data_IF_658752570573
#
_entry.id   IF_658752570573
#
_cell.length_a   1.000
_cell.length_b   1.000
_cell.length_c   1.000
_cell.angle_alpha   90.00
_cell.angle_beta   90.00
_cell.angle_gamma   90.00
#
_symmetry.space_group_name_H-M   'P 1'
#
loop_
_entity.id
_entity.type
_entity.pdbx_description
1 polymer ?
#
# COMPACT_ATOMS: atom_id res chain seq x y z
N UNK A 1 20.95 -0.73 19.90
CA UNK A 1 19.34 -0.61 19.87
C UNK A 1 18.48 0.14 20.35
N UNK A 2 18.75 0.42 21.24
CA UNK A 2 17.93 1.88 22.10
C UNK A 2 18.32 3.10 21.44
N UNK A 3 19.79 3.11 21.60
CA UNK A 3 20.24 4.59 20.86
C UNK A 3 19.67 4.75 19.29
N UNK A 4 19.54 3.79 18.63
CA UNK A 4 19.13 3.57 16.61
C UNK A 4 17.67 3.40 16.74
N UNK A 5 17.18 3.15 17.87
CA UNK A 5 15.63 3.33 17.71
C UNK A 5 15.25 5.08 18.29
N UNK A 6 15.93 5.43 19.29
CA UNK A 6 15.47 7.08 19.64
C UNK A 6 15.69 8.02 18.56
N UNK A 7 17.00 7.31 17.91
CA UNK A 7 17.55 8.09 16.57
C UNK A 7 16.67 8.56 15.63
N UNK A 8 15.63 7.30 15.20
CA UNK A 8 14.87 6.89 13.81
C UNK A 8 13.37 7.75 14.49
N UNK A 9 13.18 7.42 16.26
CA UNK A 9 12.06 8.28 16.66
C UNK A 9 12.42 9.90 16.34
N UNK A 10 13.18 10.39 16.72
CA UNK A 10 13.83 11.68 16.52
C UNK A 10 14.14 12.31 15.42
N UNK A 11 14.27 11.48 14.28
CA UNK A 11 14.09 12.12 12.93
C UNK A 11 12.64 11.55 12.00
N UNK A 12 12.17 11.20 12.84
CA UNK A 12 10.63 10.90 12.30
C UNK A 12 9.98 11.77 12.79
N UNK A 13 9.88 12.16 14.23
CA UNK A 13 9.40 13.79 14.39
C UNK A 13 9.45 14.80 14.03
N UNK A 14 11.12 15.02 13.35
CA UNK A 14 11.28 16.26 13.29
C UNK A 14 10.91 16.40 11.14
N UNK A 15 10.80 15.18 10.73
CA UNK A 15 10.27 14.51 9.54
C UNK A 15 8.61 14.82 9.44
N UNK A 16 8.38 14.62 10.41
CA UNK A 16 6.32 15.34 10.28
C UNK A 16 6.19 16.50 11.04
N UNK A 17 7.39 17.33 11.88
CA UNK A 17 7.12 18.16 12.28
C UNK A 17 7.13 19.50 11.01
N UNK A 18 8.77 19.44 10.35
CA UNK A 18 9.07 19.96 8.84
C UNK A 18 7.86 19.89 7.77
N UNK A 19 7.01 18.19 7.82
CA UNK A 19 5.85 18.41 6.69
C UNK A 19 4.78 19.35 7.37
N UNK A 20 4.50 18.99 8.68
CA UNK A 20 3.48 20.25 8.99
C UNK A 20 3.62 21.12 8.76
N UNK A 21 4.94 21.68 8.61
CA UNK A 21 4.97 23.56 8.90
C UNK A 21 5.29 23.78 7.23
N UNK A 22 5.29 22.91 6.70
CA UNK A 22 5.65 23.20 5.07
C UNK A 22 4.03 22.93 4.53
N UNK A 23 3.03 22.05 5.03
CA UNK A 23 1.20 22.44 4.90
C UNK A 23 0.95 23.47 5.01
N UNK A 24 1.06 23.70 6.36
CA UNK A 24 0.83 25.09 6.80
C UNK A 24 1.28 26.40 6.13
N UNK A 25 2.79 26.51 5.70
CA UNK A 25 3.17 27.35 4.89
C UNK A 25 2.55 27.18 3.48
N UNK A 26 2.58 26.54 2.52
CA UNK A 26 1.96 26.54 1.48
C UNK A 26 -0.03 27.10 1.90
N UNK A 27 -0.74 26.73 2.94
CA UNK A 27 -1.85 26.93 2.56
C UNK A 27 -1.70 28.22 3.48
N UNK A 28 -0.74 29.04 3.98
CA UNK A 28 -1.20 30.31 4.10
C UNK A 28 -0.18 31.43 3.09
N UNK A 29 0.24 30.71 2.67
CA UNK A 29 1.28 31.99 1.27
C UNK A 29 0.18 31.84 -0.03
N UNK A 30 -0.65 30.59 -0.02
CA UNK A 30 -1.06 30.49 -1.58
C UNK A 30 -2.07 31.35 -1.54
N UNK A 31 -3.09 31.78 -0.30
CA UNK A 31 -4.13 32.64 0.01
C UNK A 31 -5.29 32.03 -0.74
N UNK A 32 -5.31 30.37 -1.06
CA UNK A 32 -6.70 29.58 -1.20
C UNK A 32 -7.56 29.83 -0.51
N UNK A 33 -8.29 29.87 -0.25
CA UNK A 33 -9.60 29.87 0.54
C UNK A 33 -9.78 28.69 1.64
N UNK A 34 -9.78 29.07 2.59
CA UNK A 34 -9.67 27.84 3.59
C UNK A 34 -11.19 27.02 4.12
N UNK A 35 -12.18 27.47 2.62
CA UNK A 35 -13.13 26.44 1.79
C UNK A 35 -12.58 25.61 1.32
N UNK A 36 -11.56 25.53 0.49
CA UNK A 36 -11.04 24.62 -0.66
C UNK A 36 -9.60 23.86 0.08
N UNK A 37 -8.51 24.16 0.75
CA UNK A 37 -7.59 23.72 1.69
C UNK A 37 -7.59 24.71 2.91
N UNK A 38 -7.74 23.13 4.10
CA UNK A 38 -7.30 23.66 5.48
C UNK A 38 -6.01 22.87 5.73
N UNK A 39 -5.65 23.93 6.60
CA UNK A 39 -3.85 23.60 7.00
C UNK A 39 -4.36 22.77 8.50
N UNK A 40 -2.74 22.74 8.77
CA UNK A 40 -2.51 21.73 10.35
C UNK A 40 -3.62 22.54 11.73
N UNK A 41 -3.54 23.67 11.31
CA UNK A 41 -4.13 24.47 12.37
C UNK A 41 -5.51 24.66 12.22
N UNK A 42 -6.19 24.64 11.22
CA UNK A 42 -7.22 24.67 11.25
C UNK A 42 -7.94 23.26 11.18
N UNK A 43 -7.24 22.20 11.31
CA UNK A 43 -7.32 20.78 11.65
C UNK A 43 -7.67 20.51 13.03
N UNK A 44 -6.62 21.01 13.67
CA UNK A 44 -6.41 21.29 15.31
C UNK A 44 -7.38 21.92 16.07
N UNK A 45 -7.70 23.44 15.31
CA UNK A 45 -9.06 24.50 15.73
C UNK A 45 -10.41 23.32 15.81
N UNK A 46 -10.60 22.77 14.34
CA UNK A 46 -12.04 22.06 14.58
C UNK A 46 -12.01 20.80 15.46
N UNK A 47 -10.96 20.52 15.65
CA UNK A 47 -11.22 19.00 16.50
C UNK A 47 -10.90 19.23 18.01
N UNK A 48 -10.46 20.41 18.59
CA UNK A 48 -9.86 20.52 19.52
C UNK A 48 -10.14 21.83 20.39
N UNK A 49 -10.54 22.87 19.53
CA UNK A 49 -10.58 24.45 19.94
C UNK A 49 -11.99 25.02 19.54
N UNK A 50 -12.84 24.24 18.60
CA UNK A 50 -14.46 24.68 18.64
C UNK A 50 -15.32 24.34 19.35
N UNK A 51 -16.25 24.92 19.70
CA UNK A 51 -17.45 24.82 20.32
C UNK A 51 -17.89 23.04 20.65
N UNK A 52 -18.06 22.93 19.08
CA UNK A 52 -18.27 21.29 18.93
C UNK A 52 -17.22 20.67 18.47
N UNK A 53 -16.46 20.80 19.35
CA UNK A 53 -15.23 19.94 19.27
C UNK A 53 -15.37 18.68 19.44
N UNK A 54 -16.14 18.26 20.76
CA UNK A 54 -16.46 16.65 20.99
C UNK A 54 -17.31 16.29 20.06
N UNK A 55 -18.64 16.93 19.26
CA UNK A 55 -19.11 16.05 18.50
C UNK A 55 -18.37 16.31 16.97
N UNK A 56 -17.06 17.23 16.69
CA UNK A 56 -16.58 17.17 15.55
C UNK A 56 -15.78 16.02 15.24
N UNK A 57 -15.29 15.22 17.16
CA UNK A 57 -14.75 14.03 17.26
C UNK A 57 -15.36 13.05 17.08
N UNK A 58 -16.28 12.68 17.62
CA UNK A 58 -17.44 11.79 17.50
C UNK A 58 -17.83 11.54 15.70
N UNK A 59 -17.91 12.77 15.06
CA UNK A 59 -18.40 12.20 14.00
C UNK A 59 -17.32 12.06 13.21
N UNK A 60 -16.03 12.22 13.30
CA UNK A 60 -15.15 11.82 12.55
C UNK A 60 -14.14 11.15 12.69
N UNK A 61 -14.09 10.14 13.57
CA UNK A 61 -13.14 9.33 14.42
C UNK A 61 -13.48 8.08 13.74
N UNK A 62 -14.64 7.96 14.08
CA UNK A 62 -15.28 6.86 13.10
C UNK A 62 -15.44 6.45 11.84
N UNK A 63 -15.80 7.60 10.56
CA UNK A 63 -14.98 7.71 9.93
C UNK A 63 -13.50 7.25 9.41
N UNK A 64 -12.65 7.92 10.12
CA UNK A 64 -10.95 7.81 9.94
C UNK A 64 -11.17 5.95 10.21
N UNK A 65 -11.57 5.48 11.62
CA UNK A 65 -11.51 4.00 11.51
C UNK A 65 -11.89 2.74 10.47
N UNK A 66 -13.01 3.58 9.91
CA UNK A 66 -13.53 3.18 8.55
C UNK A 66 -12.46 3.09 7.70
N UNK A 67 -12.27 4.52 7.07
CA UNK A 67 -11.31 4.04 6.20
C UNK A 67 -9.57 3.49 6.66
N UNK A 68 -9.41 3.63 7.99
CA UNK A 68 -8.14 2.80 7.93
C UNK A 68 -8.39 0.68 7.77
N UNK A 69 -9.28 0.67 8.45
CA UNK A 69 -9.97 -0.72 8.01
C UNK A 69 -10.13 -0.95 6.80
N UNK A 70 -10.50 -0.41 5.68
CA UNK A 70 -10.72 -0.53 4.23
C UNK A 70 -9.35 -0.44 3.43
N UNK A 71 -8.76 0.05 4.35
CA UNK A 71 -6.72 0.40 4.09
C UNK A 71 -6.20 -1.15 4.30
N UNK A 72 -6.61 -1.72 5.52
CA UNK A 72 -6.02 -3.08 5.79
C UNK A 72 -6.79 -4.02 4.82
N UNK A 73 -8.05 -3.96 4.55
CA UNK A 73 -8.50 -5.13 3.75
C UNK A 73 -7.76 -4.76 2.34
N UNK A 74 -8.34 -3.64 1.96
CA UNK A 74 -7.49 -4.00 0.61
C UNK A 74 -6.02 -4.01 0.06
N UNK A 75 -5.46 -3.35 1.31
CA UNK A 75 -3.74 -4.18 1.46
C UNK A 75 -3.64 -5.78 1.67
N UNK A 76 -4.09 -5.79 2.72
CA UNK A 76 -4.07 -7.32 2.91
C UNK A 76 -4.58 -8.27 1.74
N UNK A 77 -5.62 -8.09 0.86
CA UNK A 77 -6.26 -8.46 0.00
C UNK A 77 -5.09 -8.75 -1.54
N UNK A 78 -4.57 -7.33 -0.93
CA UNK A 78 -3.50 -7.09 -2.63
C UNK A 78 -2.23 -7.66 -2.65
N UNK A 79 -1.75 -7.64 -1.24
CA UNK A 79 -0.32 -8.19 -0.97
C UNK A 79 -0.62 -9.96 -1.11
N UNK A 80 -1.70 -10.64 -0.31
CA UNK A 80 -2.42 -12.04 -1.03
C UNK A 80 -2.10 -12.32 -2.39
N UNK A 81 -2.86 -11.36 -3.42
CA UNK A 81 -2.86 -11.40 -4.43
C UNK A 81 -1.39 -11.02 -5.51
N UNK A 82 -1.13 -10.36 -4.39
CA UNK A 82 0.90 -10.28 -5.34
C UNK A 82 1.75 -11.29 -5.27
N UNK A 83 1.67 -11.94 -4.09
CA UNK A 83 2.53 -13.04 -3.89
C UNK A 83 2.18 -14.37 -4.26
N UNK A 84 0.38 -14.45 -4.28
CA UNK A 84 0.60 -15.39 -4.69
C UNK A 84 0.93 -15.87 -6.91
N UNK A 85 0.48 -14.53 -7.31
CA UNK A 85 1.45 -14.10 -8.41
C UNK A 85 2.48 -14.17 -8.77
N UNK A 86 3.09 -13.51 -7.58
CA UNK A 86 4.78 -13.75 -7.89
C UNK A 86 4.86 -15.19 -7.48
N UNK A 87 4.61 -16.05 -7.20
CA UNK A 87 4.85 -17.24 -6.76
C UNK A 87 4.53 -17.96 -8.07
N UNK A 88 3.24 -17.92 -8.45
CA UNK A 88 3.10 -18.80 -9.81
C UNK A 88 3.66 -18.31 -10.99
N UNK A 89 3.93 -17.17 -11.09
CA UNK A 89 5.31 -16.69 -12.02
C UNK A 89 6.59 -17.14 -11.68
N UNK A 90 6.85 -17.61 -10.91
CA UNK A 90 8.28 -18.22 -10.50
C UNK A 90 8.36 -19.48 -10.90
N UNK A 91 6.96 -20.18 -10.85
CA UNK A 91 6.65 -21.60 -10.92
C UNK A 91 6.72 -22.03 -12.60
N UNK A 92 6.10 -20.97 -13.38
CA UNK A 92 5.47 -21.00 -14.55
C UNK A 92 5.15 -20.47 -15.15
N UNK A 93 6.20 -20.30 -16.39
CA UNK A 93 6.62 -18.97 -17.01
C UNK A 93 5.49 -18.79 -18.17
N UNK A 94 4.86 -19.63 -18.14
CA UNK A 94 3.74 -19.63 -19.17
C UNK A 94 2.50 -18.74 -18.53
N UNK A 95 2.55 -18.59 -17.40
CA UNK A 95 1.72 -18.00 -16.47
C UNK A 95 1.91 -16.55 -16.69
N UNK A 96 3.23 -16.19 -16.52
CA UNK A 96 4.01 -14.75 -16.30
C UNK A 96 3.53 -14.10 -17.60
N UNK A 97 4.05 -15.16 -18.41
CA UNK A 97 3.97 -14.31 -20.26
C UNK A 97 2.59 -13.98 -20.61
N UNK A 98 1.75 -14.48 -20.09
CA UNK A 98 0.08 -14.49 -20.26
C UNK A 98 -0.21 -13.61 -19.57
N UNK A 99 -0.09 -13.23 -18.51
CA UNK A 99 -0.88 -12.70 -17.24
C UNK A 99 0.20 -10.63 -17.16
N UNK A 100 1.38 -11.17 -16.77
CA UNK A 100 2.04 -10.21 -17.04
C UNK A 100 1.86 -8.74 -18.01
N UNK A 101 1.43 -8.77 -18.99
CA UNK A 101 1.24 -7.60 -19.95
C UNK A 101 -0.06 -7.28 -19.74
N UNK A 102 -1.04 -7.71 -18.88
CA UNK A 102 -2.36 -7.27 -18.02
C UNK A 102 -1.69 -6.58 -16.92
N UNK A 103 -0.96 -6.90 -16.28
CA UNK A 103 -1.37 -6.11 -15.02
C UNK A 103 -0.22 -5.28 -15.34
N UNK A 104 1.02 -4.91 -16.65
CA UNK A 104 1.33 -3.68 -16.64
C UNK A 104 0.21 -2.96 -17.39
N UNK A 105 -0.78 -3.29 -18.09
CA UNK A 105 -1.88 -2.70 -18.99
C UNK A 105 -2.60 -2.00 -17.62
N UNK A 106 -3.18 -2.24 -16.42
CA UNK A 106 -3.96 -2.48 -15.28
C UNK A 106 -3.24 -0.93 -14.86
N UNK A 107 -1.87 -0.87 -14.96
CA UNK A 107 -0.73 0.20 -14.32
C UNK A 107 -1.20 1.68 -15.22
N UNK A 108 -1.24 1.00 -16.44
CA UNK A 108 -1.47 2.70 -17.25
C UNK A 108 -2.61 3.80 -17.30
N UNK A 109 -3.88 2.47 -16.70
CA UNK A 109 -4.94 3.19 -16.83
C UNK A 109 -4.84 3.81 -15.12
N UNK A 110 -5.19 5.01 -15.48
CA UNK A 110 -5.64 6.02 -14.24
C UNK A 110 -6.48 5.74 -13.13
N UNK A 111 -6.31 5.41 -11.90
CA UNK A 111 -7.02 4.88 -11.21
C UNK A 111 -8.63 4.95 -10.98
N UNK A 112 -8.35 6.52 -10.64
CA UNK A 112 -9.46 7.80 -10.59
C UNK A 112 -10.64 7.89 -11.68
N UNK A 113 -9.85 7.26 -13.11
CA UNK A 113 -11.14 7.10 -14.58
C UNK A 113 -11.88 5.92 -14.42
N UNK A 114 -11.14 4.86 -13.45
CA UNK A 114 -11.66 3.34 -13.64
C UNK A 114 -12.73 3.28 -11.98
N UNK A 115 -11.92 3.68 -11.42
CA UNK A 115 -12.96 3.75 -10.01
C UNK A 115 -14.35 3.99 -9.85
N UNK A 116 -15.12 4.98 -10.74
CA UNK A 116 -16.14 5.18 -10.84
C UNK A 116 -17.03 3.84 -11.46
N UNK A 117 -16.38 3.14 -12.24
CA UNK A 117 -16.86 1.97 -12.72
C UNK A 117 -16.94 1.10 -12.22
N UNK A 118 -15.96 0.76 -11.17
CA UNK A 118 -16.27 -0.35 -10.16
C UNK A 118 -17.26 -0.26 -8.84
N UNK A 119 -17.25 1.26 -8.76
CA UNK A 119 -18.38 1.41 -7.88
C UNK A 119 -19.31 1.65 -7.93
N UNK A 120 -20.07 1.56 -9.61
CA UNK A 120 -21.16 1.65 -10.08
C UNK A 120 -21.40 0.06 -10.45
N UNK A 121 -20.34 -1.04 -10.31
CA UNK A 121 -20.75 -2.30 -10.60
C UNK A 121 -20.70 -3.35 -9.17
N UNK A 122 -20.21 -2.93 -8.15
CA UNK A 122 -20.04 -3.12 -6.99
C UNK A 122 -20.78 -2.66 -5.57
N UNK A 123 -21.46 -1.45 -5.75
CA UNK A 123 -21.61 -0.24 -4.60
C UNK A 123 -20.41 0.53 -4.24
N UNK A 124 -20.66 1.36 -3.73
CA UNK A 124 -19.85 2.99 -2.92
C UNK A 124 -19.67 2.38 -1.67
N UNK A 125 -18.41 2.23 -1.31
CA UNK A 125 -18.51 2.04 0.04
C UNK A 125 -18.60 0.43 0.75
N UNK A 126 -19.07 -0.54 -0.41
CA UNK A 126 -18.60 -1.76 -0.01
C UNK A 126 -17.49 -2.71 0.14
N UNK A 127 -17.64 -3.07 0.54
CA UNK A 127 -16.24 -4.64 1.19
C UNK A 127 -15.94 -5.20 -0.36
N UNK A 128 -16.65 -4.84 -1.24
CA UNK A 128 -16.17 -5.60 -2.47
C UNK A 128 -15.46 -4.55 -3.59
N UNK A 129 -16.10 -3.06 -3.29
CA UNK A 129 -15.27 -1.76 -4.17
C UNK A 129 -14.22 -1.85 -3.65
N UNK A 130 -14.15 -1.40 -2.14
CA UNK A 130 -12.67 -1.38 -1.84
C UNK A 130 -11.57 -2.77 -2.04
N UNK A 131 -12.56 -4.05 -1.93
CA UNK A 131 -11.49 -5.17 -1.81
C UNK A 131 -10.67 -4.92 -3.16
N UNK A 132 -11.65 -4.67 -4.46
CA UNK A 132 -11.07 -4.37 -5.91
C UNK A 132 -10.43 -3.65 -6.07
N UNK A 133 -10.67 -2.12 -5.97
CA UNK A 133 -9.95 -0.65 -5.90
C UNK A 133 -8.45 -0.76 -4.93
N UNK A 134 -8.58 -1.66 -4.13
CA UNK A 134 -7.45 -1.85 -2.78
C UNK A 134 -6.26 -2.34 -3.76
N UNK A 135 -6.61 -3.75 -3.71
CA UNK A 135 -6.00 -4.86 -4.81
C UNK A 135 -5.32 -4.58 -6.36
N UNK A 136 -6.13 -3.43 -7.14
CA UNK A 136 -5.20 -3.07 -8.23
C UNK A 136 -4.13 -1.97 -7.27
N UNK A 137 -4.36 -1.19 -6.82
CA UNK A 137 -3.06 -0.31 -6.27
C UNK A 137 -1.94 -1.03 -5.88
N UNK A 138 -2.41 -1.97 -5.08
CA UNK A 138 -1.54 -2.43 -3.87
C UNK A 138 -0.53 -3.92 -4.79
N UNK A 139 -1.16 -4.10 -5.86
CA UNK A 139 -0.89 -5.37 -6.13
C UNK A 139 0.17 -5.33 -7.30
N UNK A 140 0.43 -4.01 -8.38
CA UNK A 140 1.61 -3.58 -8.90
C UNK A 140 2.75 -4.01 -8.23
N UNK A 141 2.76 -2.79 -7.36
CA UNK A 141 4.25 -2.53 -6.81
C UNK A 141 4.60 -3.33 -5.62
N UNK A 142 4.04 -4.34 -5.35
CA UNK A 142 4.18 -5.31 -4.63
C UNK A 142 4.13 -6.24 -4.93
N UNK A 143 3.78 -7.38 -6.63
CA UNK A 143 4.25 -7.84 -7.18
C UNK A 143 5.58 -7.74 -7.90
N UNK A 144 5.75 -6.52 -8.13
CA UNK A 144 7.06 -6.24 -8.70
C UNK A 144 8.21 -6.46 -7.63
N UNK A 145 7.95 -5.99 -6.31
CA UNK A 145 8.99 -6.04 -5.35
C UNK A 145 9.51 -7.55 -4.73
N UNK A 146 8.28 -8.46 -5.05
CA UNK A 146 8.14 -9.35 -4.59
C UNK A 146 8.48 -10.60 -5.59
N UNK A 147 8.66 -10.28 -6.46
CA UNK A 147 9.23 -11.51 -7.90
C UNK A 147 10.52 -10.95 -7.86
N UNK A 148 11.28 -9.83 -8.09
CA UNK A 148 12.48 -9.01 -7.70
C UNK A 148 13.22 -9.82 -6.36
N UNK A 149 12.81 -10.50 -5.52
CA UNK A 149 13.21 -10.98 -4.27
C UNK A 149 13.41 -12.09 -4.38
N UNK A 150 12.54 -12.68 -5.15
CA UNK A 150 12.33 -14.15 -5.37
C UNK A 150 13.37 -14.74 -6.52
N UNK A 151 13.78 -13.53 -7.16
CA UNK A 151 14.80 -13.92 -8.51
C UNK A 151 16.26 -13.25 -7.94
N UNK A 152 16.42 -13.12 -6.62
CA UNK A 152 17.85 -13.13 -5.90
C UNK A 152 18.40 -14.25 -5.51
N UNK A 153 17.88 -15.42 -5.17
CA UNK A 153 18.07 -16.51 -5.25
C UNK A 153 19.91 -17.01 -5.52
N UNK A 154 20.73 -16.97 -4.87
CA UNK A 154 22.16 -17.38 -5.58
C UNK A 154 22.13 -18.41 -6.28
N UNK A 155 22.91 -18.43 -7.25
CA UNK A 155 22.97 -20.07 -8.14
C UNK A 155 23.49 -21.03 -7.68
N UNK A 156 24.24 -20.64 -6.80
CA UNK A 156 24.81 -22.06 -5.30
C UNK A 156 23.65 -22.41 -4.71
N UNK A 157 23.28 -21.68 -3.84
CA UNK A 157 21.84 -22.23 -3.35
C UNK A 157 20.97 -22.90 -4.19
N UNK A 158 20.66 -22.82 -5.16
CA UNK A 158 19.92 -23.75 -6.00
C UNK A 158 20.56 -24.74 -6.18
N UNK A 159 21.63 -25.03 -6.82
CA UNK A 159 22.71 -25.97 -7.66
C UNK A 159 22.52 -26.97 -6.11
N UNK A 160 22.85 -26.69 -4.53
CA UNK A 160 22.92 -27.16 -3.71
C UNK A 160 21.67 -28.08 -3.53
N UNK A 161 20.21 -27.65 -3.94
CA UNK A 161 19.06 -27.69 -3.68
C UNK A 161 18.85 -28.93 -4.64
N UNK A 162 19.39 -28.84 -5.91
CA UNK A 162 19.25 -29.80 -7.10
C UNK A 162 20.37 -31.39 -7.26
N UNK A 163 21.11 -30.79 -6.37
CA UNK A 163 22.46 -31.83 -5.85
C UNK A 163 21.71 -32.96 -4.76
N UNK A 164 21.30 -32.03 -3.80
CA UNK A 164 20.11 -33.36 -2.78
C UNK A 164 18.80 -33.65 -4.30
N UNK A 165 18.66 -33.63 -5.13
CA UNK A 165 17.52 -34.18 -6.06
C UNK A 165 16.08 -33.58 -5.61
N UNK A 166 16.18 -32.24 -4.98
CA UNK A 166 15.22 -31.23 -4.88
C UNK A 166 14.75 -30.09 -6.72
N UNK A 167 13.78 -30.22 -7.29
CA UNK A 167 12.98 -29.37 -8.26
C UNK A 167 12.56 -28.11 -7.22
N UNK A 168 11.93 -27.42 -8.64
CA UNK A 168 11.43 -26.26 -8.76
C UNK A 168 11.02 -25.27 -7.49
N UNK A 169 9.92 -26.34 -6.81
CA UNK A 169 8.84 -25.95 -5.76
C UNK A 169 9.58 -26.18 -4.55
N UNK A 170 11.04 -26.88 -4.35
CA UNK A 170 11.88 -27.22 -3.25
C UNK A 170 12.70 -26.08 -3.41
N UNK A 171 13.34 -25.84 -4.22
CA UNK A 171 14.10 -24.16 -4.23
C UNK A 171 13.49 -23.28 -3.78
N UNK A 172 11.73 -23.60 -4.61
CA UNK A 172 10.87 -22.09 -4.50
C UNK A 172 10.66 -22.13 -2.70
N UNK A 173 10.48 -22.95 -2.22
CA UNK A 173 10.49 -22.94 -0.58
C UNK A 173 11.00 -22.88 0.36
N UNK A 174 12.54 -23.27 -0.37
CA UNK A 174 13.83 -23.53 0.94
C UNK A 174 14.60 -22.40 1.15
N UNK A 175 14.76 -21.83 -0.59
CA UNK A 175 15.97 -21.07 -0.57
C UNK A 175 15.21 -19.32 -1.30
N UNK A 176 14.37 -19.82 -2.19
CA UNK A 176 13.77 -18.21 -2.66
C UNK A 176 12.78 -17.69 -1.58
N UNK A 177 11.76 -18.60 -1.76
CA UNK A 177 11.40 -17.23 -0.86
C UNK A 177 11.68 -17.06 0.92
N UNK A 178 12.31 -17.87 1.64
CA UNK A 178 13.01 -16.98 2.71
C UNK A 178 13.85 -16.07 2.43
N UNK A 179 14.44 -16.18 1.32
CA UNK A 179 15.51 -15.01 0.63
C UNK A 179 14.54 -14.07 0.31
N UNK A 180 13.27 -14.09 -0.13
CA UNK A 180 12.59 -12.82 -0.56
C UNK A 180 12.08 -12.16 0.68
N UNK A 181 12.13 -12.51 1.63
CA UNK A 181 11.88 -11.52 2.69
C UNK A 181 11.70 -10.56 3.14
N UNK A 182 12.77 -9.67 2.71
CA UNK A 182 13.12 -8.81 3.03
C UNK A 182 12.43 -7.99 1.87
N UNK A 183 12.40 -8.23 0.80
CA UNK A 183 11.80 -7.63 -0.13
C UNK A 183 9.91 -7.78 -0.05
N UNK A 184 9.56 -9.04 0.49
CA UNK A 184 8.06 -8.67 1.00
C UNK A 184 7.65 -7.73 2.10
N UNK A 185 8.63 -7.64 2.78
CA UNK A 185 8.44 -6.35 3.69
C UNK A 185 8.86 -5.21 3.26
N UNK A 186 9.94 -4.87 2.03
CA UNK A 186 9.41 -3.53 1.03
C UNK A 186 8.68 -3.68 0.41
N UNK A 187 8.02 -4.48 -0.44
CA UNK A 187 6.66 -4.58 -1.07
C UNK A 187 5.49 -4.22 0.14
N UNK A 188 5.36 -4.57 1.44
CA UNK A 188 4.73 -4.53 2.04
C UNK A 188 4.75 -2.68 2.45
N UNK A 189 5.84 -2.27 2.68
CA UNK A 189 6.09 -1.09 3.29
C UNK A 189 5.69 0.56 1.68
N UNK A 190 6.06 0.04 0.47
CA UNK A 190 5.92 0.63 -0.84
C UNK A 190 4.40 0.83 -0.88
N UNK A 191 3.49 -0.54 -0.79
CA UNK A 191 2.24 -0.42 -0.65
C UNK A 191 1.17 0.35 0.22
N UNK A 192 1.22 0.87 1.28
CA UNK A 192 0.68 1.22 1.97
C UNK A 192 0.17 2.39 1.78
N UNK A 193 0.82 3.11 1.38
CA UNK A 193 0.00 4.44 0.76
C UNK A 193 -0.55 4.34 -0.45
N UNK A 194 -0.63 3.54 -1.38
CA UNK A 194 -1.22 2.62 -2.19
C UNK A 194 -2.79 2.85 -1.55
N UNK A 195 -2.71 1.37 -0.42
CA UNK A 195 -3.97 0.95 -0.20
C UNK A 195 -4.86 2.37 0.71
N UNK A 196 -4.14 3.15 0.91
CA UNK A 196 -5.16 4.25 1.70
C UNK A 196 -6.06 4.91 0.47
N UNK A 197 -4.68 5.19 -0.32
CA UNK A 197 -5.51 6.02 -1.65
C UNK A 197 -6.72 5.28 -2.25
N UNK A 198 -6.35 3.85 -2.44
CA UNK A 198 -6.99 3.03 -3.20
C UNK A 198 -8.48 2.45 -1.77
N UNK A 199 -8.87 2.53 -0.42
CA UNK A 199 -9.73 2.98 0.38
C UNK A 199 -10.62 4.32 0.47
N UNK A 200 -10.18 5.26 -0.13
CA UNK A 200 -10.53 6.57 -0.16
C UNK A 200 -11.26 7.37 -1.28
N UNK A 201 -10.59 6.74 -2.31
CA UNK A 201 -11.18 6.16 -3.51
C UNK A 201 -12.49 5.43 -3.53
N UNK A 202 -12.50 4.73 -2.58
CA UNK A 202 -13.49 3.12 -3.11
C UNK A 202 -15.04 3.74 -1.89
N UNK A 203 -14.60 4.86 -0.76
CA UNK A 203 -15.48 5.35 0.06
C UNK A 203 -16.03 6.52 -1.05
N UNK A 204 -15.49 7.29 -1.60
CA UNK A 204 -15.98 8.60 -2.47
C UNK A 204 -17.09 7.65 -3.48
#
# INVERSE_FOLDING_TARGET
LRKTVLRSLGSAGITLVVLLLLWQAVVSLTGISSFIAKGPLDVWGFLFMSEDAADNRAQMFPLVGQTLADSALGFVVGMAVAVVLAVAFSLFRAIEAGVMPLVLLLRTIPLVSIAPVIILMTGRGTTASVAVIGTIVVVFPALASVLFGLSRASQQSLDVVHVFGGGRLTSLLKVNMPGALPSIFAAARVSVPGAVTGALLAEW
#
